data_IF_630873820724
#
_entry.id   IF_630873820724
#
_cell.length_a   1.000
_cell.length_b   1.000
_cell.length_c   1.000
_cell.angle_alpha   90.00
_cell.angle_beta   90.00
_cell.angle_gamma   90.00
#
_symmetry.space_group_name_H-M   'P 1'
#
loop_
_entity.id
_entity.type
_entity.pdbx_description
1 polymer ?
#
# COMPACT_ATOMS: atom_id res chain seq x y z
N UNK A 1 27.93 11.07 0.14
CA UNK A 1 26.71 12.30 0.40
C UNK A 1 25.97 12.71 1.40
N UNK A 2 25.60 13.60 1.51
CA UNK A 2 24.63 13.66 2.99
C UNK A 2 23.59 14.37 2.92
N UNK A 3 22.40 14.69 3.08
CA UNK A 3 20.95 14.49 3.28
C UNK A 3 21.07 16.22 3.16
N UNK A 4 20.77 16.97 2.13
CA UNK A 4 20.29 18.36 2.31
C UNK A 4 19.64 18.95 3.49
N UNK A 5 17.92 18.13 3.76
CA UNK A 5 17.38 18.20 5.13
C UNK A 5 17.93 18.05 5.96
N UNK A 6 18.52 17.10 6.50
CA UNK A 6 18.34 17.06 8.07
C UNK A 6 20.11 16.59 8.33
N UNK A 7 21.31 16.64 7.28
CA UNK A 7 22.93 16.62 7.35
C UNK A 7 22.98 14.80 7.39
N UNK A 8 21.98 13.94 7.43
CA UNK A 8 22.64 12.62 7.67
C UNK A 8 23.27 11.81 6.62
N UNK A 9 25.02 11.06 7.03
CA UNK A 9 25.22 10.53 6.00
C UNK A 9 24.23 9.57 4.65
N UNK A 10 24.41 9.63 3.57
CA UNK A 10 23.71 9.00 2.92
C UNK A 10 24.04 7.62 2.23
N UNK A 11 23.54 6.48 1.76
CA UNK A 11 24.63 5.61 1.07
C UNK A 11 24.56 5.97 -0.43
N UNK A 12 25.28 5.45 -1.30
CA UNK A 12 25.45 6.07 -2.40
C UNK A 12 24.23 5.61 -3.82
N UNK A 13 23.19 4.40 -3.05
CA UNK A 13 21.98 4.21 -4.15
C UNK A 13 20.63 4.56 -3.53
N UNK A 14 20.85 5.63 -2.10
CA UNK A 14 19.49 6.53 -1.29
C UNK A 14 18.73 7.10 -2.72
N UNK A 15 17.57 6.63 -2.25
CA UNK A 15 16.82 7.87 -2.85
C UNK A 15 15.54 8.58 -2.32
N UNK A 16 15.45 8.06 -0.51
CA UNK A 16 15.68 8.89 0.73
C UNK A 16 16.47 8.94 1.79
N UNK A 17 16.17 10.47 2.55
CA UNK A 17 17.07 9.59 3.67
C UNK A 17 16.24 8.82 5.00
N UNK A 18 17.12 7.77 5.05
CA UNK A 18 16.88 7.29 6.24
C UNK A 18 16.56 7.71 7.68
N UNK A 19 17.26 9.24 7.79
CA UNK A 19 16.96 9.72 8.93
C UNK A 19 15.83 10.74 9.57
N UNK A 20 15.45 10.88 8.24
CA UNK A 20 14.32 12.27 7.80
C UNK A 20 13.35 12.04 7.26
N UNK A 21 13.22 11.16 6.15
CA UNK A 21 12.73 10.57 5.14
C UNK A 21 12.62 11.79 3.95
N UNK A 22 13.53 12.58 3.91
CA UNK A 22 13.35 13.63 2.62
C UNK A 22 14.51 12.83 1.87
N UNK A 23 13.45 13.21 0.21
CA UNK A 23 13.97 12.73 -0.92
C UNK A 23 15.67 12.85 -1.14
N UNK A 24 16.21 12.30 -1.36
CA UNK A 24 17.50 12.36 -1.81
C UNK A 24 17.87 13.10 -3.41
N UNK A 25 17.90 13.90 -3.62
CA UNK A 25 17.95 14.46 -5.53
C UNK A 25 16.79 15.78 -5.55
N UNK A 26 17.14 16.60 -6.08
CA UNK A 26 15.82 17.63 -6.19
C UNK A 26 15.49 17.43 -7.70
N UNK A 27 14.29 16.46 -7.65
CA UNK A 27 13.43 16.86 -8.69
C UNK A 27 12.31 17.75 -7.77
N UNK A 28 11.92 19.08 -8.26
CA UNK A 28 10.79 19.96 -7.66
C UNK A 28 9.63 18.87 -7.89
N UNK A 29 8.80 18.11 -6.82
CA UNK A 29 7.86 17.81 -7.04
C UNK A 29 7.13 18.99 -8.00
N UNK A 30 6.59 19.12 -8.99
CA UNK A 30 5.93 20.10 -9.55
C UNK A 30 4.62 20.04 -9.06
N UNK A 31 4.37 21.43 -8.08
CA UNK A 31 2.89 21.11 -6.94
C UNK A 31 2.14 20.76 -8.26
N UNK A 32 1.23 19.57 -7.62
CA UNK A 32 0.38 19.24 -8.45
C UNK A 32 -0.38 20.12 -8.84
N UNK A 33 -0.55 20.75 -10.19
CA UNK A 33 -1.30 21.60 -10.79
C UNK A 33 -2.81 20.82 -10.92
N UNK A 34 -3.41 21.14 -9.66
CA UNK A 34 -5.28 21.13 -10.03
C UNK A 34 -5.85 21.87 -11.20
N UNK A 35 -5.64 21.11 -11.93
CA UNK A 35 -6.04 21.76 -13.04
C UNK A 35 -5.90 21.70 -14.57
N UNK A 36 -6.34 20.48 -15.10
CA UNK A 36 -6.90 20.02 -16.48
C UNK A 36 -8.18 18.85 -15.67
N UNK A 37 -8.97 19.22 -17.01
CA UNK A 37 -10.93 19.50 -16.50
C UNK A 37 -11.67 18.40 -17.62
N UNK A 38 -11.84 17.35 -16.52
CA UNK A 38 -12.95 16.38 -16.78
C UNK A 38 -13.94 16.79 -15.86
N UNK A 39 -15.24 17.40 -16.00
CA UNK A 39 -16.24 17.69 -15.08
C UNK A 39 -17.24 17.87 -16.09
N UNK A 40 -17.95 16.73 -16.57
CA UNK A 40 -19.31 16.77 -17.59
C UNK A 40 -20.26 17.24 -17.61
N UNK A 41 -20.96 17.70 -18.77
CA UNK A 41 -22.33 17.99 -18.60
C UNK A 41 -23.26 18.22 -17.35
N UNK A 42 -23.69 18.41 -17.11
CA UNK A 42 -24.38 18.32 -15.94
C UNK A 42 -25.75 19.69 -16.31
N UNK A 43 -25.62 20.29 -16.15
CA UNK A 43 -26.64 21.29 -16.92
C UNK A 43 -27.90 20.84 -16.85
N UNK A 44 -28.40 20.16 -15.99
CA UNK A 44 -30.13 19.96 -15.86
C UNK A 44 -30.65 19.89 -14.40
N UNK A 45 -29.98 19.33 -13.44
CA UNK A 45 -30.55 19.80 -12.23
C UNK A 45 -30.19 20.33 -10.98
N UNK A 46 -29.90 21.24 -11.42
CA UNK A 46 -29.22 22.59 -10.23
C UNK A 46 -30.05 23.35 -10.24
N UNK A 47 -31.67 23.71 -10.92
CA UNK A 47 -32.26 24.92 -10.77
C UNK A 47 -33.46 24.14 -10.09
N UNK A 48 -33.96 23.11 -10.30
CA UNK A 48 -34.92 22.68 -9.42
C UNK A 48 -34.78 22.84 -7.95
N UNK A 49 -33.20 23.11 -7.06
CA UNK A 49 -33.28 23.08 -5.82
C UNK A 49 -32.98 24.47 -5.43
N UNK A 50 -32.96 25.44 -5.81
CA UNK A 50 -32.64 26.80 -5.69
C UNK A 50 -33.89 27.38 -5.57
N UNK A 51 -35.63 26.92 -6.02
CA UNK A 51 -36.42 27.77 -6.10
C UNK A 51 -36.65 27.60 -4.04
N UNK A 52 -36.72 26.40 -3.65
CA UNK A 52 -37.51 26.27 -2.30
C UNK A 52 -36.65 27.00 -1.54
N UNK A 53 -35.34 27.58 -1.61
CA UNK A 53 -35.03 28.11 -0.46
C UNK A 53 -35.29 29.29 -0.34
N UNK A 54 -35.60 30.06 -1.29
CA UNK A 54 -35.86 31.85 -1.22
C UNK A 54 -37.02 32.29 -0.11
N UNK A 55 -38.04 30.97 -0.21
CA UNK A 55 -38.94 31.48 0.47
C UNK A 55 -38.72 31.59 2.27
N UNK A 56 -38.20 30.69 2.87
CA UNK A 56 -37.62 30.58 4.50
C UNK A 56 -36.76 31.40 5.29
N UNK A 57 -35.80 32.04 4.87
CA UNK A 57 -34.62 32.50 5.07
C UNK A 57 -34.46 33.53 5.36
N UNK A 58 -35.11 34.58 5.39
CA UNK A 58 -34.89 36.20 6.27
C UNK A 58 -34.49 35.83 7.83
N UNK A 59 -32.79 36.07 7.63
CA UNK A 59 -32.50 36.65 8.83
C UNK A 59 -30.87 36.97 8.39
N UNK A 60 -30.34 38.41 8.95
CA UNK A 60 -29.11 38.88 8.88
C UNK A 60 -28.07 38.07 8.74
N UNK A 61 -26.75 37.90 8.32
CA UNK A 61 -25.01 37.49 8.91
C UNK A 61 -24.30 38.31 7.73
N UNK A 62 -24.05 39.40 7.65
CA UNK A 62 -22.66 40.00 7.32
C UNK A 62 -21.57 39.30 7.61
N UNK A 63 -20.88 38.86 6.99
CA UNK A 63 -19.49 38.00 7.42
C UNK A 63 -18.61 37.24 5.91
N UNK A 64 -17.66 38.21 6.12
CA UNK A 64 -16.63 38.22 4.94
C UNK A 64 -15.92 36.70 4.89
N UNK A 65 -15.85 36.12 3.95
CA UNK A 65 -15.48 34.45 3.46
C UNK A 65 -13.10 35.47 3.53
N UNK A 66 -12.98 35.11 4.42
CA UNK A 66 -11.85 34.38 4.01
C UNK A 66 -11.03 33.11 3.58
N UNK A 67 -10.46 33.58 2.27
CA UNK A 67 -9.70 32.23 2.32
C UNK A 67 -9.21 31.44 3.45
N UNK A 68 -8.99 30.97 4.19
CA UNK A 68 -7.81 30.31 4.73
C UNK A 68 -7.16 29.16 4.14
N UNK A 69 -6.33 29.08 3.08
CA UNK A 69 -5.21 28.26 2.48
C UNK A 69 -4.97 26.91 3.67
N UNK A 70 -5.51 26.15 4.11
CA UNK A 70 -5.55 25.34 5.19
C UNK A 70 -4.41 24.55 4.87
N UNK A 71 -3.06 24.64 5.01
CA UNK A 71 -2.44 24.00 4.97
C UNK A 71 -2.37 22.71 6.16
N UNK A 72 -2.57 21.32 5.68
CA UNK A 72 -2.99 20.93 6.73
C UNK A 72 -2.04 20.51 7.72
N UNK A 73 -2.37 20.09 9.59
CA UNK A 73 -1.40 20.43 10.34
C UNK A 73 -0.29 19.34 10.31
N UNK A 74 0.83 19.65 9.96
CA UNK A 74 2.03 18.80 10.04
C UNK A 74 2.21 18.82 11.53
N UNK A 75 1.75 17.04 11.74
CA UNK A 75 2.17 16.46 13.10
C UNK A 75 3.71 17.12 13.58
N UNK A 76 3.22 17.56 14.87
CA UNK A 76 4.37 18.21 15.49
C UNK A 76 5.20 17.15 16.34
N UNK A 77 5.22 16.10 16.08
CA UNK A 77 5.77 14.98 16.74
C UNK A 77 6.82 14.70 15.90
N UNK A 78 8.67 14.96 16.69
CA UNK A 78 9.37 14.53 15.95
C UNK A 78 9.42 12.93 15.02
N UNK A 79 9.38 13.00 13.93
CA UNK A 79 9.66 11.86 12.98
C UNK A 79 10.47 10.42 14.15
N UNK A 80 9.75 8.67 14.78
CA UNK A 80 11.02 8.45 15.29
C UNK A 80 12.00 7.98 14.73
N UNK A 81 13.17 8.21 15.64
CA UNK A 81 14.61 8.41 15.03
C UNK A 81 14.66 6.20 14.80
N UNK A 82 15.02 6.40 13.48
CA UNK A 82 15.60 4.72 13.41
C UNK A 82 16.60 4.86 13.07
N UNK A 83 17.77 5.33 13.33
CA UNK A 83 19.15 5.71 12.70
C UNK A 83 19.76 4.48 13.48
N UNK A 84 19.14 3.97 14.61
CA UNK A 84 19.48 3.00 15.56
C UNK A 84 19.01 1.74 15.44
N UNK A 85 18.19 1.46 14.15
CA UNK A 85 17.55 0.11 14.38
C UNK A 85 18.79 -0.55 13.27
N UNK A 86 18.58 -2.13 13.42
CA UNK A 86 18.54 -2.94 12.21
C UNK A 86 18.21 -2.66 10.69
N UNK A 87 18.93 -2.47 9.51
CA UNK A 87 18.25 -2.34 8.48
C UNK A 87 17.25 -2.75 8.42
N UNK A 88 16.74 -4.44 8.49
CA UNK A 88 15.65 -4.85 8.67
C UNK A 88 14.58 -4.46 9.44
N UNK A 89 14.98 -3.72 10.42
CA UNK A 89 14.23 -3.77 11.28
C UNK A 89 13.49 -2.58 10.81
N UNK A 90 14.16 -1.24 10.34
CA UNK A 90 14.17 -0.45 9.46
C UNK A 90 12.73 -0.62 8.01
N UNK A 91 13.26 -1.64 7.33
CA UNK A 91 12.04 -1.87 6.35
C UNK A 91 10.61 -2.62 6.98
N UNK A 92 10.95 -3.16 8.33
CA UNK A 92 9.63 -3.91 8.40
C UNK A 92 8.98 -2.64 9.68
N UNK A 93 9.45 -1.49 9.86
CA UNK A 93 8.47 -0.40 10.54
C UNK A 93 8.03 0.37 9.26
N UNK A 94 8.49 0.64 8.08
CA UNK A 94 7.83 1.45 7.29
C UNK A 94 6.91 0.60 6.39
N UNK A 95 7.34 -0.52 6.34
CA UNK A 95 6.47 -1.83 5.88
C UNK A 95 4.98 -2.04 6.52
N UNK A 96 5.24 -2.08 7.89
CA UNK A 96 4.05 -1.72 9.42
C UNK A 96 3.14 -0.59 9.24
N UNK A 97 4.24 0.76 8.60
CA UNK A 97 3.63 1.73 8.32
C UNK A 97 2.68 1.53 7.51
N UNK A 98 3.27 1.29 6.52
CA UNK A 98 2.30 1.84 5.22
C UNK A 98 0.83 0.66 5.13
N UNK A 99 1.05 -0.29 5.80
CA UNK A 99 -0.20 -1.37 6.02
C UNK A 99 -1.14 -0.79 6.76
N UNK A 100 -0.67 -0.27 7.98
CA UNK A 100 -1.60 0.05 9.00
C UNK A 100 -2.45 1.92 8.53
N UNK A 101 -1.62 2.35 7.98
CA UNK A 101 -2.23 3.59 6.87
C UNK A 101 -3.32 3.08 6.12
N UNK A 102 -3.20 1.98 5.32
CA UNK A 102 -3.75 1.17 4.77
C UNK A 102 -5.32 0.91 4.78
N UNK A 103 -4.42 -0.14 6.07
CA UNK A 103 -5.96 -0.41 6.65
C UNK A 103 -6.97 0.52 7.59
N UNK A 104 -6.48 1.56 7.81
CA UNK A 104 -7.44 2.88 8.12
C UNK A 104 -8.13 3.46 7.21
N UNK A 105 -7.91 3.05 6.15
CA UNK A 105 -8.17 3.78 4.63
C UNK A 105 -7.50 5.56 4.39
N UNK A 106 -6.45 5.52 4.99
CA UNK A 106 -5.45 6.28 4.97
C UNK A 106 -4.60 6.48 3.44
N UNK A 107 -5.50 6.32 2.36
CA UNK A 107 -4.79 5.66 1.12
C UNK A 107 -3.64 6.70 0.75
N UNK A 108 -3.58 7.88 0.52
CA UNK A 108 -2.87 9.11 0.24
C UNK A 108 -1.81 9.25 1.39
N UNK A 109 -1.83 8.87 3.04
CA UNK A 109 -0.49 9.10 3.89
C UNK A 109 0.21 7.04 3.27
N UNK A 110 -0.41 5.93 2.83
CA UNK A 110 0.46 4.75 2.61
C UNK A 110 0.92 5.28 1.69
N UNK A 111 0.42 6.12 0.66
CA UNK A 111 1.34 5.80 -0.73
C UNK A 111 2.36 6.93 -0.48
N UNK A 112 2.30 7.89 0.29
CA UNK A 112 3.43 9.06 0.56
C UNK A 112 4.87 7.76 0.89
N UNK A 113 4.26 6.83 1.93
CA UNK A 113 5.26 6.20 2.63
C UNK A 113 5.96 4.46 1.88
N UNK A 114 5.28 4.50 1.11
CA UNK A 114 5.16 3.52 -0.21
C UNK A 114 6.75 2.95 -0.16
N UNK A 115 7.14 4.15 -1.14
CA UNK A 115 8.22 4.37 -2.36
C UNK A 115 9.20 3.93 -0.85
N UNK A 116 9.43 4.41 -0.07
CA UNK A 116 10.48 4.30 1.44
C UNK A 116 10.56 3.09 2.00
N UNK A 117 9.16 2.25 2.05
CA UNK A 117 9.54 0.84 2.55
C UNK A 117 10.31 0.11 1.59
N UNK A 118 8.88 0.09 0.22
CA UNK A 118 9.94 -0.74 -1.10
C UNK A 118 11.73 -0.20 -1.50
N UNK A 119 12.16 1.23 -0.96
CA UNK A 119 13.73 1.14 -0.70
C UNK A 119 14.46 1.00 -0.11
N UNK A 120 13.86 0.59 1.24
CA UNK A 120 14.33 0.36 2.79
C UNK A 120 14.59 -1.07 2.28
N UNK A 121 13.83 -2.21 1.87
CA UNK A 121 13.18 -3.77 1.24
C UNK A 121 15.21 -3.61 0.03
N UNK A 122 14.97 -3.09 -0.84
CA UNK A 122 16.05 -3.06 -1.56
C UNK A 122 17.45 -2.48 -1.29
N UNK A 123 17.40 -2.06 -0.29
CA UNK A 123 18.93 -1.89 0.23
C UNK A 123 19.21 -2.75 1.23
N UNK A 124 18.47 -3.79 2.00
CA UNK A 124 18.97 -5.15 2.14
C UNK A 124 19.91 -5.50 1.30
N UNK A 125 20.80 -6.40 2.62
CA UNK A 125 21.90 -7.67 1.81
C UNK A 125 21.40 -8.57 1.36
N UNK A 126 20.72 -9.03 1.80
CA UNK A 126 19.88 -10.61 1.41
C UNK A 126 18.38 -10.08 1.25
N UNK A 127 17.47 -10.77 0.43
CA UNK A 127 15.94 -11.03 1.38
C UNK A 127 15.70 -12.24 0.71
N UNK A 128 15.30 -12.64 2.37
CA UNK A 128 14.67 -13.86 2.59
C UNK A 128 12.56 -14.20 1.99
N UNK A 129 12.46 -15.23 2.30
CA UNK A 129 10.95 -15.13 1.66
C UNK A 129 9.85 -14.49 1.91
N UNK A 130 10.28 -14.01 3.66
CA UNK A 130 9.30 -13.43 4.49
C UNK A 130 9.39 -11.44 3.77
N UNK A 131 10.67 -11.48 3.64
CA UNK A 131 11.12 -9.77 3.06
C UNK A 131 10.43 -9.44 1.24
N UNK A 132 10.69 -11.19 0.67
CA UNK A 132 10.19 -10.97 -0.93
C UNK A 132 8.42 -10.95 -0.56
N UNK A 133 7.51 -11.49 0.31
CA UNK A 133 6.29 -11.11 0.53
C UNK A 133 5.87 -9.86 1.25
N UNK A 134 6.72 -9.37 1.66
CA UNK A 134 6.43 -8.28 2.46
C UNK A 134 6.68 -7.23 1.17
N UNK A 135 7.39 -7.05 0.50
CA UNK A 135 7.49 -6.61 -0.77
C UNK A 135 6.16 -6.84 -2.08
N UNK A 136 6.03 -8.12 -2.16
CA UNK A 136 4.65 -8.15 -3.11
C UNK A 136 3.68 -7.39 -2.28
N UNK A 137 3.50 -7.43 -0.71
CA UNK A 137 2.39 -7.26 -0.42
C UNK A 137 2.44 -5.05 -0.78
N UNK A 138 3.27 -4.96 -0.91
CA UNK A 138 3.66 -3.42 -1.10
C UNK A 138 2.97 -2.81 -2.49
N UNK A 139 3.78 -3.82 -3.09
CA UNK A 139 3.62 -4.17 -4.65
C UNK A 139 2.26 -3.84 -4.48
N UNK A 140 0.87 -4.74 -4.00
CA UNK A 140 -0.16 -4.73 -4.54
C UNK A 140 -1.13 -3.59 -3.76
N UNK A 141 -0.72 -2.61 -2.62
CA UNK A 141 -1.44 -1.94 -2.25
C UNK A 141 -0.83 -0.53 -3.10
N UNK A 142 0.52 -0.67 -3.59
CA UNK A 142 0.44 0.45 -4.55
C UNK A 142 -0.38 0.29 -5.78
N UNK A 143 -1.10 -1.15 -6.28
CA UNK A 143 -1.50 -1.59 -7.19
C UNK A 143 -0.55 -1.96 -8.42
N UNK A 144 0.48 -2.06 -8.11
CA UNK A 144 1.33 -2.67 -9.29
C UNK A 144 1.30 -4.82 -9.41
N UNK A 145 0.01 -4.92 -9.72
CA UNK A 145 -0.11 -6.31 -10.15
C UNK A 145 1.24 -6.90 -10.59
N UNK A 146 2.34 -6.12 -11.39
CA UNK A 146 3.20 -7.00 -12.18
C UNK A 146 4.57 -7.23 -11.11
N UNK A 147 4.47 -6.32 -10.15
CA UNK A 147 5.94 -6.26 -9.06
C UNK A 147 5.55 -7.62 -8.31
N UNK A 148 4.22 -7.35 -7.71
CA UNK A 148 3.59 -8.75 -7.12
C UNK A 148 4.03 -10.18 -7.66
N UNK A 149 3.32 -10.18 -8.37
CA UNK A 149 3.80 -10.92 -9.48
C UNK A 149 5.11 -11.65 -9.26
N UNK A 150 6.28 -10.56 -9.76
CA UNK A 150 7.95 -10.84 -9.78
C UNK A 150 8.28 -11.41 -8.46
N UNK A 151 7.69 -11.11 -7.53
CA UNK A 151 8.00 -11.51 -6.12
C UNK A 151 7.20 -12.85 -5.96
N UNK A 152 5.81 -13.19 -6.23
CA UNK A 152 5.32 -14.30 -6.44
C UNK A 152 6.25 -15.81 -6.86
N UNK A 153 6.69 -14.96 -7.98
CA UNK A 153 7.54 -16.19 -9.06
C UNK A 153 8.70 -16.41 -8.30
N UNK A 154 9.40 -15.43 -7.86
CA UNK A 154 10.77 -15.17 -7.15
C UNK A 154 10.38 -16.88 -5.47
N UNK A 155 9.28 -16.67 -5.24
CA UNK A 155 9.41 -17.26 -3.74
C UNK A 155 8.79 -18.55 -4.60
N UNK A 156 8.12 -18.61 -5.75
CA UNK A 156 7.45 -20.39 -6.30
C UNK A 156 8.94 -20.85 -6.71
N UNK A 157 9.87 -20.10 -7.06
CA UNK A 157 11.06 -21.14 -7.63
C UNK A 157 12.12 -21.50 -6.62
N UNK A 158 12.11 -20.49 -5.64
CA UNK A 158 12.99 -21.04 -4.10
C UNK A 158 11.87 -22.16 -3.83
N UNK A 159 10.80 -22.24 -3.57
CA UNK A 159 10.00 -23.07 -2.83
C UNK A 159 8.67 -23.14 -3.73
N UNK A 160 8.57 -24.30 -4.41
CA UNK A 160 7.47 -24.52 -5.36
C UNK A 160 5.81 -24.66 -4.43
N UNK A 161 5.97 -24.84 -3.31
CA UNK A 161 4.59 -25.05 -2.59
C UNK A 161 4.87 -24.00 -1.49
N UNK A 162 5.19 -22.79 -1.67
CA UNK A 162 5.17 -21.95 -0.78
C UNK A 162 4.10 -21.25 -0.50
N UNK A 163 3.54 -21.08 0.94
CA UNK A 163 1.99 -20.34 0.54
C UNK A 163 2.12 -18.84 0.05
N UNK A 164 2.97 -17.95 0.31
CA UNK A 164 3.32 -16.67 -0.02
C UNK A 164 3.07 -16.72 -1.53
N UNK A 165 3.01 -17.29 -2.54
CA UNK A 165 3.26 -17.76 -3.70
C UNK A 165 1.81 -17.87 -4.47
N UNK A 166 1.12 -18.35 -3.76
CA UNK A 166 -0.24 -18.31 -4.07
C UNK A 166 -0.62 -16.90 -3.66
N UNK A 167 -0.36 -16.76 -2.53
CA UNK A 167 -1.39 -15.30 -2.19
C UNK A 167 -1.28 -14.59 -3.38
N UNK A 168 -0.07 -13.90 -3.15
CA UNK A 168 0.60 -12.82 -3.61
C UNK A 168 0.22 -12.82 -5.45
N UNK A 169 0.25 -14.50 -6.10
CA UNK A 169 -0.53 -14.47 -7.09
C UNK A 169 -2.52 -14.22 -7.44
N UNK A 170 -2.80 -14.91 -6.43
CA UNK A 170 -3.93 -14.67 -6.53
C UNK A 170 -4.66 -13.52 -6.45
N UNK A 171 -3.81 -12.32 -5.21
CA UNK A 171 -4.05 -10.83 -5.13
C UNK A 171 -4.20 -10.30 -6.42
N UNK A 172 -2.56 -10.63 -6.91
CA UNK A 172 -2.42 -9.88 -8.14
C UNK A 172 -2.82 -9.55 -9.23
N UNK A 173 -3.42 -11.26 -9.23
CA UNK A 173 -4.90 -11.78 -10.73
C UNK A 173 -6.08 -11.05 -10.52
N UNK A 174 -6.56 -10.99 -9.32
CA UNK A 174 -7.55 -10.23 -8.78
C UNK A 174 -7.07 -8.74 -9.14
N UNK A 175 -6.52 -8.31 -9.22
CA UNK A 175 -5.92 -6.58 -8.92
C UNK A 175 -6.20 -6.20 -11.02
N UNK A 176 -5.84 -7.48 -11.70
CA UNK A 176 -5.91 -7.82 -13.30
C UNK A 176 -7.20 -8.52 -13.69
N UNK A 177 -8.12 -8.37 -12.88
CA UNK A 177 -9.96 -8.42 -13.20
C UNK A 177 -9.00 -10.37 -13.78
N UNK A 178 -8.70 -10.79 -13.97
CA UNK A 178 -7.82 -12.43 -14.44
C UNK A 178 -8.82 -13.54 -12.95
N UNK A 179 -10.08 -13.45 -13.17
CA UNK A 179 -10.60 -14.33 -11.80
C UNK A 179 -10.43 -15.66 -12.31
N UNK A 180 -10.21 -16.29 -13.31
CA UNK A 180 -9.71 -17.93 -13.77
C UNK A 180 -8.16 -17.56 -13.55
N UNK A 181 -6.99 -17.04 -13.33
CA UNK A 181 -6.08 -17.28 -13.02
C UNK A 181 -6.01 -16.94 -11.43
N UNK A 182 -6.64 -15.96 -10.41
CA UNK A 182 -6.67 -16.36 -8.85
C UNK A 182 -7.37 -16.93 -8.89
N UNK A 183 -8.45 -17.96 -8.97
CA UNK A 183 -9.01 -19.30 -9.39
C UNK A 183 -7.85 -20.01 -9.32
N UNK A 184 -7.29 -20.48 -10.13
CA UNK A 184 -5.73 -21.66 -9.79
C UNK A 184 -5.16 -21.12 -9.00
N UNK A 185 -4.79 -20.06 -8.15
CA UNK A 185 -4.05 -19.58 -7.48
C UNK A 185 -4.45 -19.90 -6.06
N UNK A 186 -5.97 -20.03 -5.81
CA UNK A 186 -6.75 -19.83 -5.15
C UNK A 186 -6.59 -21.64 -4.36
N UNK A 187 -6.87 -22.61 -5.71
CA UNK A 187 -6.54 -24.31 -5.43
C UNK A 187 -5.28 -24.70 -4.90
N UNK A 188 -4.29 -23.90 -5.70
CA UNK A 188 -2.62 -24.07 -5.41
C UNK A 188 -2.80 -23.91 -3.64
N UNK A 189 -2.97 -23.01 -3.68
CA UNK A 189 -2.83 -22.77 -1.87
C UNK A 189 -3.60 -23.86 -1.02
N UNK A 190 -4.58 -24.36 -1.88
CA UNK A 190 -5.78 -25.40 -0.67
C UNK A 190 -5.21 -26.09 -0.62
N UNK A 191 -4.28 -26.74 -1.87
CA UNK A 191 -3.60 -28.39 -2.42
C UNK A 191 -2.26 -28.58 -1.58
N UNK A 192 -1.71 -27.16 -1.01
CA UNK A 192 -0.45 -27.16 -0.44
C UNK A 192 -0.52 -26.72 1.63
N UNK A 193 -1.21 -26.35 1.50
CA UNK A 193 -1.85 -25.47 2.73
C UNK A 193 -1.52 -26.36 4.15
N UNK A 194 -1.95 -27.69 4.01
CA UNK A 194 -1.88 -28.55 5.23
C UNK A 194 -0.56 -28.90 5.39
N UNK A 195 0.06 -29.61 4.28
CA UNK A 195 1.56 -29.72 4.23
C UNK A 195 2.61 -28.62 4.03
N UNK A 196 2.51 -27.79 4.23
CA UNK A 196 3.01 -26.38 4.20
C UNK A 196 3.06 -26.14 5.53
N UNK A 197 1.97 -25.53 6.18
CA UNK A 197 2.01 -25.88 7.72
C UNK A 197 2.38 -26.47 8.68
N UNK A 198 2.29 -27.72 8.67
CA UNK A 198 3.27 -28.99 9.13
C UNK A 198 4.67 -28.46 8.92
N UNK A 199 5.32 -27.96 7.85
CA UNK A 199 7.01 -27.77 8.40
C UNK A 199 6.98 -26.81 9.23
N UNK A 200 5.88 -25.84 9.76
CA UNK A 200 6.44 -24.91 10.82
C UNK A 200 7.37 -23.71 10.34
N UNK A 201 7.27 -23.34 9.82
CA UNK A 201 8.52 -22.13 9.18
C UNK A 201 7.85 -20.94 9.91
N UNK A 202 9.03 -20.50 10.43
CA UNK A 202 8.72 -18.73 11.37
C UNK A 202 7.39 -17.98 10.80
N UNK A 203 7.96 -17.42 9.16
CA UNK A 203 7.31 -16.84 8.90
C UNK A 203 5.60 -17.05 8.80
N UNK A 204 5.31 -18.61 8.86
CA UNK A 204 4.07 -18.79 9.18
C UNK A 204 3.26 -18.46 10.06
N UNK A 205 3.91 -18.46 10.99
CA UNK A 205 3.34 -17.92 12.86
C UNK A 205 3.68 -16.61 12.55
N UNK A 206 4.28 -15.54 12.08
CA UNK A 206 3.83 -14.11 12.17
C UNK A 206 3.10 -13.74 11.01
N UNK A 207 2.69 -14.33 10.28
CA UNK A 207 1.45 -14.09 9.32
C UNK A 207 0.20 -15.25 9.17
N UNK A 208 0.43 -15.82 10.45
CA UNK A 208 -1.08 -16.43 10.75
C UNK A 208 -1.99 -15.97 10.68
N UNK A 209 -2.91 -15.01 11.11
CA UNK A 209 -3.89 -14.19 11.06
C UNK A 209 -4.36 -14.17 9.50
N UNK A 210 -2.89 -13.83 8.71
CA UNK A 210 -3.27 -12.99 7.09
C UNK A 210 -3.39 -14.61 6.12
N UNK A 211 -2.70 -16.13 6.69
CA UNK A 211 -3.22 -16.88 6.25
C UNK A 211 -4.34 -17.78 6.42
N UNK A 212 -4.90 -17.29 7.71
CA UNK A 212 -6.41 -18.01 7.92
C UNK A 212 -7.32 -17.03 7.17
N UNK A 213 -7.28 -15.76 6.85
CA UNK A 213 -8.00 -15.29 6.48
C UNK A 213 -7.92 -15.07 4.79
N UNK A 214 -6.81 -16.09 4.22
CA UNK A 214 -6.62 -16.46 2.91
C UNK A 214 -7.42 -17.81 2.67
N UNK A 215 -7.02 -18.47 3.83
CA UNK A 215 -7.81 -19.92 3.23
C UNK A 215 -9.29 -19.31 3.33
N UNK A 216 -9.83 -18.80 4.45
CA UNK A 216 -11.41 -18.43 4.02
C UNK A 216 -12.18 -17.68 3.11
N UNK A 217 -11.45 -17.05 2.43
CA UNK A 217 -11.17 -16.67 0.79
C UNK A 217 -10.99 -17.45 -0.03
N UNK A 218 -9.72 -18.59 -0.20
CA UNK A 218 -9.91 -19.37 -1.41
C UNK A 218 -10.92 -20.67 -1.37
N UNK A 219 -11.45 -20.72 0.24
CA UNK A 219 -12.83 -22.29 0.02
C UNK A 219 -13.74 -20.97 -0.40
N UNK A 220 -14.08 -19.75 -0.03
CA UNK A 220 -15.40 -19.52 -0.96
C UNK A 220 -15.18 -19.13 -2.42
N UNK A 221 -14.38 -18.92 -2.88
CA UNK A 221 -14.42 -18.71 -4.64
C UNK A 221 -14.11 -20.08 -4.92
N UNK A 222 -13.27 -21.57 -4.19
CA UNK A 222 -13.44 -22.52 -4.89
C UNK A 222 -15.26 -22.79 -4.68
N UNK A 223 -15.87 -22.79 -3.81
CA UNK A 223 -17.20 -23.01 -3.67
C UNK A 223 -18.12 -22.26 -4.60
N UNK A 224 -17.98 -20.99 -4.65
CA UNK A 224 -18.84 -20.38 -6.15
C UNK A 224 -18.25 -20.63 -7.20
N UNK A 225 -17.18 -21.45 -7.50
CA UNK A 225 -16.91 -22.08 -8.99
C UNK A 225 -17.72 -23.49 -8.90
N UNK A 226 -18.22 -24.11 -8.09
CA UNK A 226 -18.35 -25.24 -7.89
C UNK A 226 -19.91 -25.41 -7.46
N UNK A 227 -20.49 -23.88 -8.04
CA UNK A 227 -22.42 -23.49 -8.03
C UNK A 227 -22.82 -22.90 -9.47
N UNK A 228 -21.63 -22.94 -10.34
CA UNK A 228 -21.80 -22.01 -12.08
C UNK A 228 -21.64 -23.60 -12.36
#
# INVERSE_FOLDING_TARGET
MTCHACGAPLAATAKFCHKCGAPVGSAPAAGWRVGLPWGVAGAALGTLLTVVVLRLGSSAGDGRRETSDETAPASRLPPPDISQMSPEERATRLYNRVMTLHSQGKADSAEFFLPMALQAYAMLPALDIDGRYHIGVLDLTGGDSAGALAQADSIHRAIPTHLFASMLRARALELRHDAAGAGRAYAEFLRNEAAERARRRPEYADHKDNLDAFHTQATQAAGRTRAR
#
